data_IF_746458491402
#
_entry.id   IF_746458491402
#
_cell.length_a   1.000
_cell.length_b   1.000
_cell.length_c   1.000
_cell.angle_alpha   90.00
_cell.angle_beta   90.00
_cell.angle_gamma   90.00
#
_symmetry.space_group_name_H-M   'P 1'
#
loop_
_entity.id
_entity.type
_entity.pdbx_description
1 polymer ?
#
# COMPACT_ATOMS: atom_id res chain seq x y z
N UNK A 1 1.83 -21.05 11.90
CA UNK A 1 0.84 -19.88 11.20
C UNK A 1 -0.13 -20.69 10.43
N UNK A 2 -1.38 -20.21 10.17
CA UNK A 2 -2.26 -20.88 9.03
C UNK A 2 -1.72 -21.36 7.86
N UNK A 3 -1.98 -22.29 7.26
CA UNK A 3 -1.43 -22.48 5.52
C UNK A 3 -1.71 -21.62 4.60
N UNK A 4 -2.91 -20.58 4.56
CA UNK A 4 -3.37 -19.96 3.75
C UNK A 4 -2.72 -18.27 4.09
N UNK A 5 -2.06 -17.93 5.38
CA UNK A 5 -1.16 -17.01 5.49
C UNK A 5 0.21 -17.17 5.11
N UNK A 6 0.56 -18.68 5.34
CA UNK A 6 2.09 -18.96 4.40
C UNK A 6 2.36 -19.30 3.15
N UNK A 7 0.82 -19.45 2.47
CA UNK A 7 0.60 -19.08 0.76
C UNK A 7 0.79 -17.64 0.62
N UNK A 8 -0.20 -17.13 0.86
CA UNK A 8 0.13 -14.91 1.03
C UNK A 8 1.43 -14.57 1.18
N UNK A 9 2.20 -14.82 1.86
CA UNK A 9 3.73 -14.50 2.46
C UNK A 9 4.15 -15.08 1.13
N UNK A 10 4.24 -16.25 1.01
CA UNK A 10 4.93 -16.87 -0.27
C UNK A 10 5.00 -15.90 -1.48
N UNK A 11 3.39 -15.84 -1.89
CA UNK A 11 3.36 -15.25 -2.92
C UNK A 11 4.00 -13.67 -2.91
N UNK A 12 3.90 -13.01 -2.12
CA UNK A 12 4.32 -11.67 -1.64
C UNK A 12 5.80 -11.68 -1.92
N UNK A 13 6.84 -12.99 -1.22
CA UNK A 13 8.01 -12.94 -1.23
C UNK A 13 8.42 -13.25 -2.49
N UNK A 14 7.53 -14.07 -3.68
CA UNK A 14 7.87 -14.21 -4.60
C UNK A 14 7.97 -12.82 -5.78
N UNK A 15 7.01 -12.50 -5.93
CA UNK A 15 6.51 -11.68 -6.34
C UNK A 15 7.86 -10.37 -6.25
N UNK A 16 8.32 -10.12 -4.94
CA UNK A 16 8.96 -9.03 -4.57
C UNK A 16 10.77 -9.13 -5.06
N UNK A 17 10.97 -10.80 -4.82
CA UNK A 17 11.80 -11.41 -5.36
C UNK A 17 12.24 -11.29 -6.78
N UNK A 18 11.02 -11.24 -7.63
CA UNK A 18 11.04 -11.20 -8.90
C UNK A 18 11.47 -9.56 -9.47
N UNK A 19 10.59 -8.70 -9.16
CA UNK A 19 10.97 -7.42 -8.77
C UNK A 19 12.13 -7.08 -8.67
N UNK A 20 12.80 -7.49 -7.50
CA UNK A 20 14.38 -7.12 -7.68
C UNK A 20 15.01 -7.61 -8.71
N UNK A 21 14.90 -8.89 -8.77
CA UNK A 21 15.92 -9.55 -9.67
C UNK A 21 16.29 -8.58 -11.00
N UNK A 22 14.56 -8.30 -11.71
CA UNK A 22 14.40 -7.77 -13.03
C UNK A 22 15.08 -6.27 -12.64
N UNK A 23 15.15 -5.45 -11.54
CA UNK A 23 16.09 -4.28 -11.26
C UNK A 23 17.32 -4.23 -11.89
N UNK A 24 17.72 -5.65 -11.43
CA UNK A 24 19.51 -5.92 -11.25
C UNK A 24 19.63 -6.71 -12.75
N UNK A 25 18.87 -6.92 -13.85
CA UNK A 25 19.36 -6.90 -15.21
C UNK A 25 18.77 -5.72 -16.21
N UNK A 26 18.72 -4.66 -15.70
CA UNK A 26 19.09 -3.29 -16.30
C UNK A 26 18.08 -2.76 -16.94
N UNK A 27 16.93 -3.69 -16.58
CA UNK A 27 14.97 -3.68 -17.72
C UNK A 27 14.71 -1.35 -17.05
N UNK A 28 15.13 -1.59 -15.94
CA UNK A 28 15.21 -0.23 -15.84
C UNK A 28 15.68 1.16 -15.13
N UNK A 29 16.65 0.90 -16.07
CA UNK A 29 17.97 2.01 -16.07
C UNK A 29 17.57 2.99 -16.72
N UNK A 30 16.58 3.63 -17.51
CA UNK A 30 16.22 4.62 -17.98
C UNK A 30 15.00 5.50 -17.56
N UNK A 31 14.87 4.78 -16.21
CA UNK A 31 13.48 5.26 -15.44
C UNK A 31 14.57 6.95 -14.82
N UNK A 32 13.24 7.92 -15.11
CA UNK A 32 14.09 9.00 -13.98
C UNK A 32 13.46 8.77 -12.45
N UNK A 33 14.17 8.73 -11.60
CA UNK A 33 14.06 8.72 -9.97
C UNK A 33 14.80 9.60 -9.34
N UNK A 34 14.55 10.06 -7.87
CA UNK A 34 14.56 10.98 -7.65
C UNK A 34 15.71 10.36 -6.64
N UNK A 35 16.89 10.40 -6.07
CA UNK A 35 17.98 10.02 -5.10
C UNK A 35 19.11 10.97 -4.66
N UNK A 36 18.79 10.74 -3.58
CA UNK A 36 19.49 11.79 -2.72
C UNK A 36 18.90 12.41 -1.39
N UNK A 37 19.58 12.85 -0.54
CA UNK A 37 19.14 13.48 0.49
C UNK A 37 18.65 14.99 0.47
N UNK A 38 19.00 15.79 -0.42
CA UNK A 38 18.28 17.01 -0.96
C UNK A 38 17.06 17.07 -1.21
N UNK A 39 16.09 15.66 -1.56
CA UNK A 39 14.89 16.26 -2.04
C UNK A 39 13.89 15.36 -0.55
N UNK A 40 14.89 15.57 0.41
CA UNK A 40 14.33 15.28 1.90
C UNK A 40 14.34 16.66 2.87
N UNK A 41 13.29 17.46 3.09
CA UNK A 41 13.30 18.23 4.12
C UNK A 41 14.04 18.04 5.63
N UNK A 42 14.55 16.49 5.90
CA UNK A 42 14.72 16.33 7.28
C UNK A 42 16.29 15.82 7.06
N UNK A 43 17.16 17.33 7.30
CA UNK A 43 18.32 17.14 7.80
C UNK A 43 19.09 15.95 8.40
N UNK A 44 19.96 15.20 7.41
CA UNK A 44 20.92 14.41 8.20
C UNK A 44 21.69 14.80 9.09
N UNK A 45 21.34 13.91 10.74
CA UNK A 45 22.17 13.76 11.82
C UNK A 45 23.86 13.42 11.34
N UNK A 46 24.80 14.09 11.71
CA UNK A 46 25.51 13.80 12.29
C UNK A 46 26.33 12.96 13.11
N UNK A 47 27.35 11.70 12.78
CA UNK A 47 27.19 10.64 13.47
C UNK A 47 26.58 9.63 13.90
N UNK A 48 25.53 9.68 13.16
CA UNK A 48 24.58 8.35 12.79
C UNK A 48 25.04 7.62 11.70
N UNK A 49 24.60 6.32 11.68
CA UNK A 49 24.95 5.68 10.47
C UNK A 49 23.82 6.28 9.49
N UNK A 50 24.14 5.51 8.16
CA UNK A 50 23.93 6.28 7.02
C UNK A 50 22.08 5.26 7.03
N UNK A 51 21.82 4.28 7.64
CA UNK A 51 20.20 4.28 7.69
C UNK A 51 19.44 4.56 8.05
N UNK A 52 19.86 4.90 9.72
CA UNK A 52 19.74 6.63 10.42
C UNK A 52 19.67 7.81 10.32
N UNK A 53 20.04 8.15 9.23
CA UNK A 53 20.96 9.46 8.73
C UNK A 53 19.57 10.73 8.99
N UNK A 54 18.29 10.19 8.34
CA UNK A 54 17.08 10.75 8.72
C UNK A 54 16.18 10.05 9.58
N UNK A 55 16.67 9.93 10.95
CA UNK A 55 16.19 9.05 12.19
C UNK A 55 14.21 9.27 11.78
N UNK A 56 13.33 9.76 11.92
CA UNK A 56 12.31 10.16 11.43
C UNK A 56 11.54 9.48 10.53
N UNK A 57 12.42 9.52 9.02
CA UNK A 57 11.53 8.98 8.10
C UNK A 57 12.35 7.41 7.96
N UNK A 58 13.18 7.24 9.11
CA UNK A 58 13.80 5.86 8.54
C UNK A 58 12.90 5.19 9.79
N UNK A 59 12.76 5.56 11.22
CA UNK A 59 11.87 5.17 12.13
C UNK A 59 10.21 4.61 11.48
N UNK A 60 9.72 6.05 10.95
CA UNK A 60 8.76 5.64 10.43
C UNK A 60 8.08 4.37 9.07
N UNK A 61 9.24 3.52 9.09
CA UNK A 61 9.22 2.30 7.91
C UNK A 61 8.74 1.30 8.84
N UNK A 62 9.18 1.24 9.93
CA UNK A 62 9.12 0.14 11.02
C UNK A 62 7.29 0.17 11.52
N UNK A 63 6.91 1.04 11.02
CA UNK A 63 5.37 1.28 11.38
C UNK A 63 4.37 0.64 10.38
N UNK A 64 5.24 0.67 8.63
CA UNK A 64 4.74 -0.51 8.43
C UNK A 64 4.76 -1.73 7.89
N UNK A 65 6.07 -1.90 8.75
CA UNK A 65 6.20 -3.64 9.50
C UNK A 65 5.75 -3.65 10.90
N UNK A 66 5.23 -2.94 11.58
CA UNK A 66 4.50 -3.13 13.04
C UNK A 66 2.63 -3.42 12.81
N UNK A 67 2.35 -2.67 11.30
CA UNK A 67 1.20 -2.22 10.73
C UNK A 67 0.77 -4.08 9.98
N UNK A 68 1.76 -4.62 9.52
CA UNK A 68 1.75 -5.71 8.55
C UNK A 68 1.63 -7.03 9.53
N UNK A 69 2.53 -6.82 10.59
CA UNK A 69 2.67 -7.73 11.59
C UNK A 69 1.13 -7.65 12.64
N UNK A 70 0.44 -6.76 12.96
CA UNK A 70 -0.60 -6.59 13.76
C UNK A 70 -1.97 -7.31 12.59
N UNK A 71 -1.82 -6.89 11.19
CA UNK A 71 -2.90 -7.21 10.43
C UNK A 71 -3.07 -8.80 10.21
N UNK A 72 -1.83 -9.46 10.31
CA UNK A 72 -1.86 -10.87 10.19
C UNK A 72 -2.11 -11.77 11.30
N UNK A 73 -1.88 -10.90 12.47
CA UNK A 73 -2.06 -11.68 14.13
C UNK A 73 -3.61 -11.57 13.81
N UNK A 74 -4.18 -10.82 13.30
CA UNK A 74 -5.23 -10.42 13.66
C UNK A 74 -6.40 -11.26 13.14
N UNK A 75 -7.32 -11.95 13.86
CA UNK A 75 -8.22 -12.66 13.05
C UNK A 75 -9.18 -12.39 12.44
N UNK A 76 -9.44 -12.92 11.40
CA UNK A 76 -10.85 -12.23 10.26
C UNK A 76 -12.22 -12.58 11.63
N UNK A 77 -12.99 -11.64 11.98
CA UNK A 77 -14.17 -11.45 12.31
C UNK A 77 -15.19 -12.05 11.47
N UNK A 78 -15.23 -12.50 10.60
CA UNK A 78 -16.12 -12.54 9.46
C UNK A 78 -16.49 -14.14 9.72
N UNK A 79 -17.58 -14.38 9.52
CA UNK A 79 -18.55 -15.31 9.83
C UNK A 79 -19.00 -15.48 8.50
N UNK A 80 -18.58 -17.21 8.00
CA UNK A 80 -18.89 -17.41 6.68
C UNK A 80 -18.79 -19.02 6.78
N UNK A 81 -18.76 -19.81 5.60
CA UNK A 81 -18.21 -20.89 5.08
C UNK A 81 -16.83 -21.16 5.63
N UNK A 82 -16.35 -22.17 5.93
CA UNK A 82 -14.74 -22.29 6.13
C UNK A 82 -13.82 -21.73 4.68
N UNK A 83 -14.31 -22.35 3.88
CA UNK A 83 -13.79 -21.61 2.30
C UNK A 83 -13.72 -19.85 2.25
N UNK A 84 -14.74 -19.53 2.70
CA UNK A 84 -14.97 -18.12 2.10
C UNK A 84 -14.22 -17.14 3.37
N UNK A 85 -13.67 -17.97 4.54
CA UNK A 85 -13.35 -17.25 5.76
C UNK A 85 -11.64 -17.27 5.43
N UNK A 86 -11.58 -18.54 4.93
CA UNK A 86 -9.93 -18.62 4.26
C UNK A 86 -9.49 -17.95 2.96
N UNK A 87 -10.46 -17.39 2.03
CA UNK A 87 -10.51 -16.50 0.89
C UNK A 87 -10.27 -15.08 1.89
N UNK A 88 -10.56 -14.92 2.75
CA UNK A 88 -10.68 -13.43 3.41
C UNK A 88 -9.29 -13.91 3.75
N UNK A 89 -8.97 -14.08 4.88
CA UNK A 89 -7.58 -14.17 5.05
C UNK A 89 -6.26 -14.09 4.72
N UNK A 90 -6.42 -14.73 3.02
CA UNK A 90 -5.46 -14.82 2.14
C UNK A 90 -5.59 -13.35 1.45
N UNK A 91 -6.59 -12.62 1.33
CA UNK A 91 -6.59 -11.67 0.83
C UNK A 91 -6.19 -10.42 1.40
N UNK A 92 -6.57 -10.63 3.41
CA UNK A 92 -5.91 -9.50 4.14
C UNK A 92 -4.58 -9.81 4.28
N UNK A 93 -3.85 -11.67 3.95
CA UNK A 93 -2.53 -12.24 4.85
C UNK A 93 -1.36 -11.63 3.44
N UNK A 94 -2.34 -11.52 2.03
CA UNK A 94 -1.45 -10.64 0.88
C UNK A 94 -1.28 -9.35 1.16
N UNK A 95 -1.92 -8.03 1.62
CA UNK A 95 -1.91 -7.40 1.70
C UNK A 95 -1.55 -7.05 2.89
N UNK A 96 -1.31 -7.58 4.05
CA UNK A 96 -0.54 -7.39 5.31
C UNK A 96 1.20 -7.81 4.80
N UNK A 97 1.25 -8.82 4.28
CA UNK A 97 2.66 -9.15 3.36
C UNK A 97 2.86 -7.95 2.58
N UNK A 98 2.37 -7.46 1.78
CA UNK A 98 2.87 -6.36 0.88
C UNK A 98 3.29 -4.98 1.94
N UNK A 99 2.49 -4.77 3.17
CA UNK A 99 2.78 -4.02 4.12
C UNK A 99 4.50 -4.05 4.63
N UNK A 100 4.23 -5.70 5.11
CA UNK A 100 5.50 -6.00 5.73
C UNK A 100 6.94 -5.76 5.06
N UNK A 101 6.59 -6.09 3.55
CA UNK A 101 7.68 -6.11 2.70
C UNK A 101 8.14 -4.90 2.32
N UNK A 102 6.87 -3.77 2.60
CA UNK A 102 7.32 -2.27 1.83
C UNK A 102 8.27 -1.29 2.85
N UNK A 103 7.88 -1.73 4.03
CA UNK A 103 8.55 -1.05 4.99
C UNK A 103 10.30 -1.33 5.00
N UNK A 104 10.53 -2.11 5.10
CA UNK A 104 12.16 -2.52 4.23
C UNK A 104 12.62 -1.97 3.37
N UNK A 105 11.96 -1.74 2.19
CA UNK A 105 12.37 -1.38 0.92
C UNK A 105 12.53 -0.15 0.76
N UNK A 106 11.15 0.78 1.34
CA UNK A 106 11.08 2.10 1.86
C UNK A 106 12.55 2.92 2.74
N UNK A 107 12.85 1.98 3.74
CA UNK A 107 13.82 2.06 4.70
C UNK A 107 15.20 1.92 3.61
N UNK A 108 15.47 0.70 3.04
CA UNK A 108 16.35 0.82 2.33
C UNK A 108 16.95 1.59 1.21
N UNK A 109 16.02 2.20 0.85
CA UNK A 109 15.75 3.77 -0.18
C UNK A 109 16.17 4.74 0.38
N UNK A 110 15.82 4.94 1.73
CA UNK A 110 16.06 6.23 2.84
C UNK A 110 17.46 6.23 3.09
N UNK A 111 17.95 4.48 3.61
CA UNK A 111 19.48 3.79 3.97
C UNK A 111 20.74 4.25 2.60
N UNK A 112 20.02 3.89 1.41
CA UNK A 112 21.23 3.58 0.32
C UNK A 112 21.40 4.36 -0.52
N UNK A 113 20.30 5.68 -0.62
CA UNK A 113 20.17 6.42 -1.96
C UNK A 113 20.60 5.86 -2.76
N UNK A 114 20.34 4.77 -3.68
CA UNK A 114 20.52 4.23 -4.78
C UNK A 114 19.51 3.82 -5.56
N UNK A 115 19.52 4.17 -6.67
CA UNK A 115 18.73 4.05 -8.20
C UNK A 115 17.88 2.15 -7.69
N UNK A 116 18.43 1.28 -7.88
CA UNK A 116 18.03 0.63 -7.13
C UNK A 116 16.36 -0.04 -6.30
N UNK A 117 17.11 1.33 -5.12
CA UNK A 117 16.53 1.02 -4.44
C UNK A 117 15.27 1.96 -4.48
N UNK A 118 15.57 3.27 -5.19
CA UNK A 118 14.58 4.04 -4.98
C UNK A 118 13.40 3.13 -6.46
N UNK A 119 14.05 2.63 -7.48
CA UNK A 119 13.07 2.03 -8.53
C UNK A 119 12.01 0.82 -8.06
N UNK A 120 13.18 0.11 -6.98
CA UNK A 120 12.09 -0.62 -6.47
C UNK A 120 11.01 -0.55 -5.07
N UNK A 121 10.98 0.38 -4.49
CA UNK A 121 9.84 1.42 -3.86
C UNK A 121 8.84 1.69 -4.43
N UNK A 122 9.08 2.51 -5.91
CA UNK A 122 8.32 3.02 -6.46
C UNK A 122 7.29 2.26 -7.34
N UNK A 123 8.12 0.70 -7.89
CA UNK A 123 7.59 0.00 -8.83
C UNK A 123 6.70 -1.12 -7.42
N UNK A 124 7.13 -1.63 -6.23
CA UNK A 124 6.30 -2.57 -5.65
C UNK A 124 5.15 -1.12 -4.95
N UNK A 125 5.28 -0.11 -4.55
CA UNK A 125 3.67 0.99 -4.41
C UNK A 125 2.94 0.60 -4.93
N UNK A 126 3.09 0.55 -6.41
CA UNK A 126 1.74 -0.14 -7.54
C UNK A 126 0.68 -0.98 -7.65
N UNK A 127 1.48 -2.70 -7.08
CA UNK A 127 0.89 -3.26 -6.71
C UNK A 127 -0.17 -3.34 -5.15
N UNK A 128 0.54 -2.71 -4.57
CA UNK A 128 -0.04 -2.50 -3.03
C UNK A 128 -1.44 -1.27 -3.59
N UNK A 129 -1.60 -0.61 -3.83
CA UNK A 129 -2.68 0.41 -4.77
C UNK A 129 -4.02 -0.16 -5.17
N UNK A 130 -2.65 -1.41 -6.07
CA UNK A 130 -4.02 -2.34 -7.16
C UNK A 130 -4.56 -3.15 -5.78
N UNK A 131 -4.07 -3.64 -4.77
CA UNK A 131 -4.89 -4.53 -3.81
C UNK A 131 -6.19 -4.23 -3.48
N UNK A 132 -6.26 -3.18 -3.25
CA UNK A 132 -7.59 -2.76 -2.89
C UNK A 132 -8.60 -3.09 -4.05
N UNK A 133 -8.59 -2.73 -5.39
CA UNK A 133 -9.51 -2.96 -6.30
C UNK A 133 -9.15 -4.72 -6.54
N UNK A 134 -8.58 -4.85 -6.20
CA UNK A 134 -8.71 -6.82 -6.70
C UNK A 134 -9.32 -7.38 -5.43
N UNK A 135 -9.54 -6.83 -4.09
CA UNK A 135 -10.14 -7.15 -3.34
C UNK A 135 -11.78 -6.52 -3.23
N UNK A 136 -11.55 -5.50 -3.85
CA UNK A 136 -13.17 -5.18 -3.98
C UNK A 136 -14.04 -5.92 -5.03
N UNK A 137 -13.38 -5.90 -6.18
CA UNK A 137 -13.60 -7.17 -7.56
C UNK A 137 -13.68 -8.77 -7.06
N UNK A 138 -13.26 -9.33 -6.39
CA UNK A 138 -13.64 -9.97 -5.26
C UNK A 138 -14.67 -10.21 -4.30
N UNK A 139 -15.03 -9.03 -3.44
CA UNK A 139 -16.53 -9.38 -2.87
C UNK A 139 -17.34 -8.83 -4.17
N UNK A 140 -16.89 -8.42 -5.57
CA UNK A 140 -18.33 -8.06 -6.48
C UNK A 140 -18.32 -9.36 -7.28
N UNK A 141 -17.34 -9.69 -7.61
CA UNK A 141 -17.75 -11.19 -8.96
C UNK A 141 -17.21 -12.54 -8.14
N UNK A 142 -16.50 -12.65 -7.05
CA UNK A 142 -16.10 -13.51 -6.38
C UNK A 142 -14.97 -14.28 -6.36
N UNK A 143 -14.62 -15.56 -6.40
CA UNK A 143 -13.28 -15.64 -5.74
C UNK A 143 -12.82 -15.97 -7.82
N UNK A 144 -11.81 -15.25 -8.27
CA UNK A 144 -11.57 -15.65 -9.57
C UNK A 144 -9.96 -15.23 -9.52
N UNK A 145 -9.22 -16.13 -9.56
CA UNK A 145 -7.76 -15.89 -9.28
C UNK A 145 -6.77 -15.06 -10.28
N UNK A 146 -7.37 -16.10 -11.51
CA UNK A 146 -7.09 -14.80 -12.87
C UNK A 146 -6.74 -13.47 -13.08
N UNK A 147 -8.26 -12.89 -12.30
CA UNK A 147 -8.51 -11.90 -12.07
C UNK A 147 -7.78 -10.81 -11.11
N UNK A 148 -7.21 -11.56 -9.90
CA UNK A 148 -6.16 -10.86 -9.45
C UNK A 148 -4.64 -10.69 -9.98
N UNK A 149 -4.05 -12.29 -10.45
CA UNK A 149 -3.20 -11.96 -11.32
C UNK A 149 -3.01 -11.07 -12.53
N UNK A 150 -3.76 -10.96 -13.18
CA UNK A 150 -4.54 -9.69 -14.56
C UNK A 150 -4.06 -8.26 -14.07
N UNK A 151 -4.83 -8.09 -12.42
CA UNK A 151 -4.99 -7.28 -11.79
C UNK A 151 -3.67 -6.17 -11.57
N UNK A 152 -2.77 -7.54 -10.74
CA UNK A 152 -1.31 -7.35 -10.59
C UNK A 152 -0.43 -7.20 -11.31
N UNK A 153 -0.51 -8.19 -12.34
CA UNK A 153 -0.02 -7.86 -13.20
C UNK A 153 0.38 -6.49 -14.12
N UNK A 154 -0.81 -6.37 -14.82
CA UNK A 154 -1.46 -4.72 -14.99
C UNK A 154 -0.33 -3.67 -14.37
N UNK A 155 -0.67 -3.86 -12.85
CA UNK A 155 -0.51 -2.65 -11.97
C UNK A 155 1.36 -2.82 -12.23
N UNK A 156 2.38 -3.81 -12.05
CA UNK A 156 3.41 -4.47 -12.50
C UNK A 156 4.18 -3.78 -13.99
N UNK A 157 3.00 -4.22 -15.05
CA UNK A 157 3.14 -3.46 -16.24
C UNK A 157 3.00 -2.21 -16.36
N UNK A 158 2.36 -1.83 -15.57
CA UNK A 158 2.01 -0.10 -15.64
C UNK A 158 3.48 1.22 -15.04
N UNK A 159 3.96 0.62 -14.58
CA UNK A 159 5.74 1.08 -14.23
C UNK A 159 6.25 1.66 -15.47
N UNK A 160 5.97 0.44 -16.20
CA UNK A 160 6.58 0.76 -18.09
C UNK A 160 6.97 2.37 -18.39
N UNK A 161 5.51 2.96 -18.08
CA UNK A 161 5.45 4.34 -18.11
C UNK A 161 6.60 5.33 -17.54
N UNK A 162 7.08 4.74 -16.46
CA UNK A 162 8.25 5.79 -15.95
C UNK A 162 9.11 5.93 -16.49
N UNK A 163 9.69 4.50 -18.03
CA UNK A 163 10.53 4.32 -18.90
C UNK A 163 10.39 5.61 -19.94
N UNK A 164 9.17 5.90 -20.30
CA UNK A 164 8.92 6.77 -21.29
C UNK A 164 8.61 8.06 -20.90
N UNK A 165 8.42 8.47 -19.76
CA UNK A 165 7.94 9.62 -19.32
C UNK A 165 8.36 10.21 -18.00
N UNK A 166 9.60 11.64 -17.48
CA UNK A 166 10.14 11.48 -16.24
C UNK A 166 8.46 11.56 -15.04
N UNK A 167 7.52 12.28 -15.52
CA UNK A 167 6.80 11.86 -14.39
C UNK A 167 5.76 10.67 -14.52
N UNK A 168 6.32 9.42 -15.09
CA UNK A 168 5.49 8.54 -15.90
C UNK A 168 4.88 7.65 -14.75
N UNK A 169 6.11 7.48 -13.61
CA UNK A 169 5.38 7.41 -12.07
C UNK A 169 4.41 8.11 -11.29
N UNK A 170 3.79 9.07 -11.54
CA UNK A 170 3.07 9.92 -10.51
C UNK A 170 1.80 9.90 -11.57
N UNK A 171 1.69 9.92 -12.52
CA UNK A 171 0.47 9.45 -13.71
C UNK A 171 -0.44 8.23 -13.07
N UNK A 172 1.12 7.09 -13.14
CA UNK A 172 0.71 5.59 -12.97
C UNK A 172 0.45 5.42 -11.62
N UNK A 173 0.67 6.10 -10.52
CA UNK A 173 0.48 6.39 -9.41
C UNK A 173 -1.20 6.76 -9.34
N UNK A 174 -1.30 7.73 -9.48
CA UNK A 174 -2.83 9.25 -9.70
C UNK A 174 -3.87 8.05 -10.58
N UNK A 175 -3.71 6.82 -11.27
CA UNK A 175 -4.52 6.35 -11.76
C UNK A 175 -4.39 5.30 -10.74
N UNK A 176 -4.05 4.84 -10.30
CA UNK A 176 -3.97 3.36 -9.04
C UNK A 176 -4.71 4.06 -8.07
N UNK A 177 -4.66 4.98 -7.61
CA UNK A 177 -5.62 5.84 -6.76
C UNK A 177 -6.65 6.00 -6.73
N UNK A 178 -7.23 6.51 -8.28
CA UNK A 178 -8.43 6.74 -8.60
C UNK A 178 -9.17 5.54 -9.07
N UNK A 179 -8.58 4.38 -9.45
CA UNK A 179 -9.07 3.14 -9.28
C UNK A 179 -9.42 2.29 -8.30
N UNK A 180 -8.34 2.34 -7.13
CA UNK A 180 -8.48 1.84 -5.78
C UNK A 180 -9.88 2.86 -5.60
N UNK A 181 -10.09 4.44 -5.32
CA UNK A 181 -11.10 4.76 -4.50
C UNK A 181 -12.35 4.61 -5.31
N UNK A 182 -12.07 5.04 -6.70
CA UNK A 182 -13.36 4.94 -7.39
C UNK A 182 -14.41 2.94 -6.97
N UNK A 183 -13.18 2.17 -7.02
CA UNK A 183 -13.43 0.56 -6.83
C UNK A 183 -14.50 0.64 -5.34
N UNK A 184 -13.77 1.28 -4.36
CA UNK A 184 -13.85 1.24 -3.40
C UNK A 184 -14.98 2.07 -2.92
N UNK A 185 -15.59 3.29 -3.63
CA UNK A 185 -16.91 3.89 -3.73
C UNK A 185 -18.26 3.32 -4.22
N UNK A 186 -17.71 2.47 -5.87
CA UNK A 186 -19.20 1.16 -5.83
C UNK A 186 -19.02 0.26 -4.77
N UNK A 187 -18.07 0.07 -4.21
CA UNK A 187 -18.43 -0.92 -3.17
C UNK A 187 -19.19 -0.67 -2.15
N UNK A 188 -18.89 0.25 -1.93
CA UNK A 188 -19.67 0.97 -0.93
C UNK A 188 -20.90 1.28 -0.85
N UNK A 189 -20.94 1.60 -2.03
CA UNK A 189 -22.81 1.77 -2.44
C UNK A 189 -23.33 0.85 -2.72
N UNK A 190 -22.80 -0.27 -2.86
CA UNK A 190 -23.50 -1.34 -3.07
C UNK A 190 -23.62 -2.40 -1.64
N UNK A 191 -22.46 -2.22 -1.12
CA UNK A 191 -22.29 -3.29 0.24
C UNK A 191 -22.13 -2.56 1.74
N UNK A 192 -21.94 -1.47 1.42
CA UNK A 192 -21.29 -0.66 2.68
C UNK A 192 -22.31 -0.56 3.55
N UNK A 193 -21.72 -0.34 5.12
CA UNK A 193 -22.58 0.33 6.21
C UNK A 193 -21.70 1.93 6.49
N UNK A 194 -22.72 2.44 7.07
CA UNK A 194 -21.94 3.67 7.94
C UNK A 194 -20.35 3.44 8.29
N UNK A 195 -20.73 2.29 9.15
CA UNK A 195 -19.22 2.34 9.70
C UNK A 195 -17.97 1.95 8.49
N UNK A 196 -17.89 1.47 7.37
CA UNK A 196 -17.05 1.46 6.13
C UNK A 196 -17.29 2.58 5.72
N UNK A 197 -18.41 3.33 5.33
CA UNK A 197 -18.41 4.57 4.66
C UNK A 197 -17.15 5.53 5.54
N UNK A 198 -17.07 5.39 7.36
CA UNK A 198 -16.15 6.79 7.83
C UNK A 198 -14.87 5.92 7.67
N UNK A 199 -14.49 4.71 7.54
CA UNK A 199 -13.13 3.92 6.93
C UNK A 199 -12.96 4.17 5.52
N UNK A 200 -13.82 4.59 4.83
CA UNK A 200 -13.07 5.14 3.11
C UNK A 200 -12.76 6.22 3.62
N UNK A 201 -13.83 7.44 4.08
CA UNK A 201 -13.41 8.60 4.37
C UNK A 201 -12.29 8.85 4.84
N UNK A 202 -11.64 8.32 5.69
CA UNK A 202 -10.64 8.13 6.14
C UNK A 202 -9.56 7.86 5.60
N UNK A 203 -9.61 6.47 5.05
CA UNK A 203 -8.57 5.94 4.23
C UNK A 203 -8.34 7.27 2.85
N UNK A 204 -9.17 7.69 2.17
CA UNK A 204 -9.09 8.44 1.04
C UNK A 204 -8.43 9.70 1.86
N UNK A 205 -9.01 10.60 2.89
CA UNK A 205 -8.10 11.62 3.46
C UNK A 205 -6.81 11.60 3.91
N UNK A 206 -6.32 10.10 4.34
CA UNK A 206 -5.10 9.93 4.73
C UNK A 206 -4.24 9.45 2.98
N UNK A 207 -4.83 9.24 2.22
CA UNK A 207 -4.31 8.84 0.88
C UNK A 207 -4.14 11.04 0.39
N UNK A 208 -5.11 11.54 0.41
CA UNK A 208 -4.63 12.83 0.08
C UNK A 208 -3.65 13.91 0.89
N UNK A 209 -3.60 13.44 2.17
CA UNK A 209 -2.58 13.47 3.16
C UNK A 209 -1.14 13.02 2.77
N UNK A 210 -1.16 11.88 2.09
CA UNK A 210 -0.06 11.22 1.51
C UNK A 210 0.87 11.99 0.15
N UNK A 211 -0.26 11.93 -0.16
CA UNK A 211 0.27 12.97 -1.90
C UNK A 211 0.95 14.66 -1.51
N UNK A 212 -0.19 14.98 -0.67
CA UNK A 212 -0.19 16.43 -0.48
C UNK A 212 1.36 16.57 0.27
N UNK A 213 1.24 16.32 1.46
CA UNK A 213 2.40 15.90 2.37
C UNK A 213 3.70 16.04 1.88
N UNK A 214 3.81 14.95 0.86
CA UNK A 214 4.93 14.57 0.46
C UNK A 214 5.29 15.79 -0.67
N UNK A 215 4.62 16.23 -1.63
CA UNK A 215 4.69 17.43 -2.50
C UNK A 215 4.89 18.20 -2.11
N UNK A 216 4.43 19.31 -1.01
CA UNK A 216 4.96 20.24 -0.16
C UNK A 216 6.49 19.93 0.93
N UNK A 217 6.78 19.06 0.81
CA UNK A 217 7.57 18.37 2.31
C UNK A 217 8.33 19.92 2.41
N UNK A 218 9.43 20.40 1.64
CA UNK A 218 10.01 21.32 1.73
C UNK A 218 9.23 22.86 2.13
N UNK A 219 8.53 23.18 1.47
CA UNK A 219 7.43 24.22 1.63
C UNK A 219 6.97 24.46 3.00
N UNK A 220 6.35 23.31 3.53
CA UNK A 220 5.84 22.76 4.99
C UNK A 220 7.01 22.96 5.49
N UNK A 221 8.29 22.76 5.70
CA UNK A 221 9.27 22.85 6.27
C UNK A 221 9.76 23.97 7.29
N UNK A 222 9.20 25.28 6.28
CA UNK A 222 9.36 26.79 6.70
C UNK A 222 8.60 27.08 8.08
N UNK A 223 7.67 25.81 8.88
CA UNK A 223 6.42 25.86 9.76
C UNK A 223 6.94 25.37 10.72
N UNK A 224 6.93 25.52 12.40
CA UNK A 224 7.49 24.89 13.20
C UNK A 224 7.25 23.28 13.26
N UNK A 225 5.83 22.94 13.07
CA UNK A 225 5.63 21.68 13.02
C UNK A 225 6.33 20.72 12.15
N UNK A 226 6.58 21.51 10.96
CA UNK A 226 7.70 20.48 10.14
C UNK A 226 8.87 20.74 10.11
N UNK A 227 9.61 21.76 10.74
CA UNK A 227 10.85 21.67 10.83
C UNK A 227 11.72 20.46 11.58
N UNK A 228 10.66 19.62 12.07
CA UNK A 228 11.76 18.18 13.25
C UNK A 228 11.04 17.00 12.62
N UNK A 229 9.41 17.27 12.27
CA UNK A 229 8.46 15.93 11.80
C UNK A 229 8.16 16.23 10.37
N UNK A 230 8.69 16.11 9.16
CA UNK A 230 8.85 16.42 8.18
C UNK A 230 7.67 16.31 7.56
N UNK A 231 7.32 17.33 6.11
CA UNK A 231 5.96 16.62 5.22
C UNK A 231 6.10 15.54 4.73
N UNK A 232 7.39 14.59 4.27
CA UNK A 232 7.39 13.42 4.23
C UNK A 232 7.31 12.61 5.13
N UNK A 233 7.95 12.89 6.51
CA UNK A 233 7.13 12.07 7.61
C UNK A 233 5.49 11.74 7.67
N UNK A 234 5.29 12.93 7.56
CA UNK A 234 3.76 12.58 8.28
C UNK A 234 3.07 12.42 6.86
N UNK A 235 3.64 12.38 5.83
CA UNK A 235 2.98 11.85 4.20
C UNK A 235 2.76 9.93 4.23
N UNK A 236 4.03 9.82 4.95
CA UNK A 236 4.70 8.25 5.43
C UNK A 236 3.29 7.61 6.65
N UNK A 237 3.10 8.65 7.68
CA UNK A 237 2.07 8.41 8.43
C UNK A 237 0.75 8.05 8.00
N UNK A 238 0.49 9.06 7.31
CA UNK A 238 -0.44 9.25 6.20
C UNK A 238 -0.92 7.93 5.31
N UNK A 239 0.19 7.70 4.78
CA UNK A 239 0.22 6.19 3.90
C UNK A 239 0.07 5.29 4.69
N UNK A 240 0.58 4.77 5.83
CA UNK A 240 0.11 3.52 7.16
C UNK A 240 -0.92 3.89 7.40
N UNK A 241 -0.91 4.75 7.68
CA UNK A 241 -2.76 4.89 8.02
C UNK A 241 -3.78 4.86 6.80
N UNK A 242 -3.47 5.41 5.54
CA UNK A 242 -4.69 4.95 4.60
C UNK A 242 -4.32 3.58 4.33
N UNK A 243 -3.21 2.55 4.44
CA UNK A 243 -3.11 0.78 4.69
C UNK A 243 -4.07 0.75 6.04
N UNK A 244 -3.90 0.91 7.22
CA UNK A 244 -4.46 0.69 8.11
C UNK A 244 -6.47 1.08 7.57
N UNK A 245 -7.05 1.67 7.00
CA UNK A 245 -8.14 2.03 7.23
C UNK A 245 -8.70 1.44 5.93
N UNK A 246 -7.84 1.03 4.84
CA UNK A 246 -8.20 -0.17 3.70
C UNK A 246 -8.13 -1.17 4.21
N UNK A 247 -8.04 -1.91 5.17
CA UNK A 247 -7.74 -2.97 5.88
C UNK A 247 -9.57 -2.99 6.58
N UNK A 248 -9.91 -1.36 7.19
CA UNK A 248 -10.97 -2.04 8.39
C UNK A 248 -11.77 -1.78 7.77
N UNK A 249 -11.76 -0.87 6.27
CA UNK A 249 -12.91 -1.09 4.88
C UNK A 249 -13.45 -2.18 4.12
N UNK A 250 -12.32 -3.18 3.77
CA UNK A 250 -12.27 -4.38 3.04
C UNK A 250 -12.39 -5.60 4.14
N UNK A 251 -12.35 -5.55 5.67
CA UNK A 251 -12.71 -6.57 6.32
C UNK A 251 -14.32 -6.29 6.76
N UNK A 252 -14.40 -5.14 6.78
CA UNK A 252 -15.94 -4.37 7.64
C UNK A 252 -16.97 -5.11 6.69
N UNK A 253 -16.66 -4.37 5.05
CA UNK A 253 -17.67 -5.10 3.92
C UNK A 253 -17.80 -6.59 3.75
N UNK A 254 -16.31 -6.97 3.91
CA UNK A 254 -16.34 -8.27 3.82
C UNK A 254 -17.72 -9.36 4.63
N UNK A 255 -17.21 -8.72 6.03
CA UNK A 255 -17.93 -9.47 6.80
C UNK A 255 -19.64 -8.69 6.57
N UNK A 256 -19.82 -7.91 6.32
CA UNK A 256 -21.34 -7.40 5.72
C UNK A 256 -21.71 -8.25 4.74
N UNK A 257 -21.16 -9.01 4.21
CA UNK A 257 -21.92 -9.93 3.30
C UNK A 257 -22.74 -10.99 3.73
N UNK A 258 -23.35 -10.18 4.82
CA UNK A 258 -24.79 -11.67 5.56
C UNK A 258 -25.24 -11.11 6.06
N UNK A 259 -26.16 -9.52 5.63
CA UNK A 259 -27.58 -9.39 5.80
C UNK A 259 -28.29 -9.53 4.21
N UNK A 260 -28.30 -10.81 4.38
CA UNK A 260 -29.81 -11.02 3.70
C UNK A 260 -30.62 -10.64 4.26
N UNK A 261 -31.83 -9.58 3.78
CA UNK A 261 -32.99 -9.35 4.64
C UNK A 261 -33.87 -10.65 4.88
N UNK A 262 -34.09 -10.83 6.22
CA UNK A 262 -34.97 -11.51 6.52
C UNK A 262 -36.13 -11.51 5.64
N UNK A 263 -36.62 -12.56 5.41
CA UNK A 263 -37.67 -12.98 4.66
C UNK A 263 -38.60 -11.74 4.39
N UNK A 264 -39.04 -11.21 2.73
CA UNK A 264 -40.64 -11.31 2.73
C UNK A 264 -40.74 -12.12 2.35
N UNK A 265 -40.83 -13.02 3.71
CA UNK A 265 -42.48 -14.08 3.70
C UNK A 265 -43.57 -14.03 3.09
N UNK A 266 -44.66 -13.81 2.32
CA UNK A 266 -45.47 -13.82 1.79
C UNK A 266 -46.37 -12.87 2.17
#
# INVERSE_FOLDING_TARGET
MQPESGRALFHVAVASCLCAAAIHTGAFDGVSVQVGLEHYAEAPVAGLPAFLAMPFNSLVNLAYVLLGAYWLQRKPSTPGCPAEVRRACYLKDVFAGMALVYGPVQWLRVASQTRPAAVLDQWLTLPIFAWPVAWCLYLDRGWKPWLFLAVEGLSLCSYGLALLHPCGFEFTLGAHIAAAVGQALCTQGRRGSPSSGMYLALGVLCCLGFVVLKLYDHQLAQWCLFQRLTGHFWSKVCDMLQFHFAFLFLTNVNACRRHPTAGKMH
#
